data_IF_327378765942
#
_entry.id   IF_327378765942
#
_cell.length_a   1.000
_cell.length_b   1.000
_cell.length_c   1.000
_cell.angle_alpha   90.00
_cell.angle_beta   90.00
_cell.angle_gamma   90.00
#
_symmetry.space_group_name_H-M   'P 1'
#
loop_
_entity.id
_entity.type
_entity.pdbx_description
1 polymer ?
#
# COMPACT_ATOMS: atom_id res chain seq x y z
N UNK A 1 -20.76 -10.40 -9.78
CA UNK A 1 -19.50 -9.53 -9.73
C UNK A 1 -19.29 -8.84 -11.39
N UNK A 2 -18.99 -7.90 -11.79
CA UNK A 2 -18.29 -7.76 -13.35
C UNK A 2 -17.15 -8.07 -13.29
N UNK A 3 -17.01 -8.94 -14.42
CA UNK A 3 -15.79 -9.45 -15.50
C UNK A 3 -13.94 -8.34 -14.61
N UNK A 4 -14.37 -7.12 -14.66
CA UNK A 4 -13.51 -5.63 -14.88
C UNK A 4 -13.32 -6.35 -13.32
N UNK A 5 -13.93 -6.39 -12.33
CA UNK A 5 -13.97 -5.82 -10.99
C UNK A 5 -12.86 -7.35 -10.29
N UNK A 6 -13.36 -8.40 -10.79
CA UNK A 6 -12.27 -9.88 -10.68
C UNK A 6 -11.24 -9.55 -11.13
N UNK A 7 -11.19 -9.16 -12.47
CA UNK A 7 -9.34 -8.60 -13.15
C UNK A 7 -9.17 -8.23 -12.35
N UNK A 8 -9.35 -6.85 -11.64
CA UNK A 8 -8.82 -5.96 -11.01
C UNK A 8 -8.07 -6.15 -9.52
N UNK A 9 -8.66 -7.27 -9.09
CA UNK A 9 -8.72 -7.89 -7.77
C UNK A 9 -7.81 -8.64 -8.03
N UNK A 10 -7.31 -9.45 -8.80
CA UNK A 10 -6.43 -9.82 -9.13
C UNK A 10 -5.02 -9.90 -9.47
N UNK A 11 -5.34 -8.79 -10.20
CA UNK A 11 -4.25 -7.56 -11.02
C UNK A 11 -3.14 -7.13 -9.66
N UNK A 12 -4.28 -6.40 -8.38
CA UNK A 12 -3.54 -5.76 -7.37
C UNK A 12 -3.80 -6.68 -6.80
N UNK A 13 -4.06 -8.03 -6.39
CA UNK A 13 -3.09 -8.98 -5.31
C UNK A 13 -2.20 -9.40 -5.82
N UNK A 14 -2.08 -9.80 -7.27
CA UNK A 14 -0.63 -10.34 -7.34
C UNK A 14 0.31 -9.04 -7.92
N UNK A 15 0.11 -8.15 -7.90
CA UNK A 15 1.03 -7.25 -7.91
C UNK A 15 1.61 -7.02 -6.28
N UNK A 16 0.34 -6.98 -5.42
CA UNK A 16 1.19 -6.44 -3.94
C UNK A 16 1.81 -7.67 -3.31
N UNK A 17 1.70 -8.46 -3.53
CA UNK A 17 2.24 -9.90 -3.22
C UNK A 17 3.93 -9.54 -3.48
N UNK A 18 4.08 -9.54 -5.07
CA UNK A 18 5.23 -9.37 -5.55
C UNK A 18 6.04 -8.43 -5.14
N UNK A 19 5.69 -6.90 -4.67
CA UNK A 19 6.01 -6.16 -3.57
C UNK A 19 6.43 -6.39 -2.77
N UNK A 20 5.17 -6.98 -1.73
CA UNK A 20 6.03 -7.15 -0.32
C UNK A 20 6.96 -8.41 -0.48
N UNK A 21 7.35 -9.38 -1.39
CA UNK A 21 8.84 -10.18 -1.32
C UNK A 21 9.58 -9.71 -1.84
N UNK A 22 9.17 -7.85 -2.88
CA UNK A 22 10.40 -7.86 -3.02
C UNK A 22 11.44 -6.88 -1.89
N UNK A 23 9.95 -6.35 -1.09
CA UNK A 23 10.76 -5.46 0.12
C UNK A 23 11.20 -6.34 1.51
N UNK A 24 10.59 -7.89 1.38
CA UNK A 24 10.63 -8.92 2.52
C UNK A 24 11.86 -9.27 2.18
N UNK A 25 12.73 -9.59 1.02
CA UNK A 25 13.84 -9.97 0.37
C UNK A 25 15.26 -8.85 0.47
N UNK A 26 14.50 -7.75 0.92
CA UNK A 26 15.37 -6.49 0.96
C UNK A 26 15.70 -5.87 2.33
N UNK A 27 15.06 -6.40 2.76
CA UNK A 27 15.18 -6.08 4.83
C UNK A 27 15.50 -7.68 5.61
N UNK A 28 15.24 -8.58 5.35
CA UNK A 28 15.82 -9.99 5.74
C UNK A 28 17.08 -9.69 5.45
N UNK A 29 18.74 -9.86 5.95
CA UNK A 29 19.93 -10.17 6.43
C UNK A 29 20.14 -11.94 6.10
N UNK A 30 18.98 -12.27 6.68
CA UNK A 30 19.57 -13.93 6.45
C UNK A 30 19.17 -14.73 5.01
N UNK A 31 18.75 -13.71 3.94
CA UNK A 31 18.55 -14.10 2.54
C UNK A 31 19.85 -13.65 1.97
N UNK A 32 20.36 -13.42 2.21
CA UNK A 32 21.62 -12.86 1.78
C UNK A 32 21.07 -12.06 -0.02
N UNK A 33 20.15 -11.50 -0.05
CA UNK A 33 19.21 -11.81 -1.15
C UNK A 33 18.84 -10.23 -1.83
N UNK A 34 19.89 -9.45 -0.57
CA UNK A 34 19.83 -7.94 -0.74
C UNK A 34 19.70 -7.05 -2.20
N UNK A 35 21.21 -7.69 -2.91
CA UNK A 35 21.04 -6.92 -4.37
C UNK A 35 20.17 -7.55 -5.50
N UNK A 36 18.94 -8.86 -5.09
CA UNK A 36 18.13 -8.75 -6.12
C UNK A 36 16.85 -8.70 -4.97
N UNK A 37 16.98 -8.21 -3.82
CA UNK A 37 15.42 -7.73 -3.63
C UNK A 37 15.06 -6.46 -4.12
N UNK A 38 16.08 -5.52 -4.01
CA UNK A 38 15.90 -3.80 -4.35
C UNK A 38 15.27 -3.65 -6.00
N UNK A 39 15.81 -4.70 -6.76
CA UNK A 39 15.49 -4.94 -8.65
C UNK A 39 13.91 -5.24 -8.25
N UNK A 40 13.56 -6.61 -7.54
CA UNK A 40 12.30 -7.03 -7.75
C UNK A 40 11.19 -6.06 -6.65
N UNK A 41 11.51 -5.57 -5.66
CA UNK A 41 10.78 -4.39 -5.18
C UNK A 41 10.31 -3.21 -5.92
N UNK A 42 11.48 -2.53 -6.68
CA UNK A 42 11.05 -1.61 -7.78
C UNK A 42 10.24 -1.77 -9.23
N UNK A 43 10.58 -3.26 -9.07
CA UNK A 43 9.18 -4.53 -10.43
C UNK A 43 8.01 -4.50 -9.47
N UNK A 44 7.61 -4.57 -8.65
CA UNK A 44 6.44 -4.54 -7.95
C UNK A 44 5.63 -3.07 -7.98
N UNK A 45 6.79 -2.35 -7.50
CA UNK A 45 6.00 -1.38 -7.62
C UNK A 45 5.65 -0.39 -8.91
N UNK A 46 6.64 -1.08 -9.94
CA UNK A 46 5.66 -0.66 -11.54
C UNK A 46 4.66 -1.50 -11.82
N UNK A 47 4.76 -2.88 -11.35
CA UNK A 47 3.31 -3.48 -11.63
C UNK A 47 2.13 -2.79 -10.54
N UNK A 48 1.76 -2.31 -9.87
CA UNK A 48 1.32 -1.64 -9.12
C UNK A 48 0.69 -0.52 -10.16
N UNK A 49 1.55 0.06 -10.26
CA UNK A 49 0.92 1.93 -11.00
C UNK A 49 0.40 0.97 -12.61
N UNK A 50 1.04 0.11 -12.77
CA UNK A 50 0.46 -0.66 -14.43
C UNK A 50 -1.14 -1.07 -13.74
N UNK A 51 -1.17 -1.89 -12.61
CA UNK A 51 -2.35 -2.29 -12.32
C UNK A 51 -3.97 -0.92 -11.85
N UNK A 52 -3.07 -0.39 -11.82
CA UNK A 52 -3.86 1.03 -11.40
C UNK A 52 -4.16 1.89 -12.80
N UNK A 53 -3.57 1.56 -13.66
CA UNK A 53 -3.43 2.29 -15.17
C UNK A 53 -4.73 1.40 -15.41
N UNK A 54 -4.33 0.43 -15.41
CA UNK A 54 -5.35 -0.50 -16.38
C UNK A 54 -6.76 -0.35 -15.18
N UNK A 55 -7.02 -0.43 -14.17
CA UNK A 55 -8.24 -0.04 -13.54
C UNK A 55 -8.72 1.37 -13.76
N UNK A 56 -8.07 2.55 -14.32
CA UNK A 56 -8.88 2.96 -14.64
C UNK A 56 -9.36 3.30 -15.67
N UNK A 57 -8.34 2.88 -16.75
CA UNK A 57 -9.14 2.54 -18.09
C UNK A 57 -10.25 1.57 -18.21
N UNK A 58 -9.94 0.38 -17.16
CA UNK A 58 -11.62 -0.21 -17.05
C UNK A 58 -12.53 0.22 -16.70
N UNK A 59 -12.19 1.49 -15.80
CA UNK A 59 -13.32 2.50 -15.32
C UNK A 59 -13.89 3.24 -16.20
N UNK A 60 -13.59 3.28 -17.44
CA UNK A 60 -13.69 4.48 -18.55
C UNK A 60 -13.72 5.78 -17.89
N UNK A 61 -12.76 6.41 -16.68
CA UNK A 61 -12.84 7.49 -16.26
C UNK A 61 -11.30 7.81 -17.03
N UNK A 62 -11.72 9.37 -17.52
CA UNK A 62 -10.10 9.82 -18.27
C UNK A 62 -9.18 10.41 -16.72
N UNK A 63 -7.91 11.15 -17.27
CA UNK A 63 -7.32 11.65 -16.46
C UNK A 63 -7.50 11.81 -14.96
N UNK A 64 -7.52 11.35 -13.76
CA UNK A 64 -7.58 11.66 -12.82
C UNK A 64 -8.02 13.60 -12.96
N UNK A 65 -9.05 13.66 -12.05
CA UNK A 65 -9.05 15.24 -11.99
C UNK A 65 -8.64 15.55 -10.79
N UNK A 66 -7.40 16.08 -10.65
CA UNK A 66 -6.69 16.11 -9.73
C UNK A 66 -7.48 17.48 -8.36
N UNK A 67 -8.59 16.65 -7.90
CA UNK A 67 -9.61 17.50 -6.70
C UNK A 67 -8.24 17.43 -5.49
N UNK A 68 -8.10 18.81 -4.65
CA UNK A 68 -7.88 18.92 -3.28
C UNK A 68 -8.48 17.49 -2.37
N UNK A 69 -9.76 17.25 -2.91
CA UNK A 69 -10.12 15.91 -2.13
C UNK A 69 -9.08 14.75 -2.43
N UNK A 70 -9.05 14.38 -3.52
CA UNK A 70 -8.29 13.39 -3.75
C UNK A 70 -7.13 13.45 -3.34
N UNK A 71 -5.94 14.47 -3.18
CA UNK A 71 -4.62 14.51 -2.88
C UNK A 71 -4.67 14.58 -1.32
N UNK A 72 -5.68 14.81 -0.23
CA UNK A 72 -6.13 14.82 1.13
C UNK A 72 -6.59 13.12 1.14
N UNK A 73 -7.04 12.29 0.38
CA UNK A 73 -7.40 10.87 0.32
C UNK A 73 -5.47 10.55 0.79
N UNK A 74 -4.93 10.66 -0.45
CA UNK A 74 -3.44 10.12 -0.85
C UNK A 74 -3.01 10.20 -0.09
N UNK A 75 -2.81 11.26 0.51
CA UNK A 75 -1.90 12.08 1.78
C UNK A 75 -1.96 11.45 3.08
N UNK A 76 -3.24 11.36 3.94
CA UNK A 76 -3.79 10.57 4.61
C UNK A 76 -3.23 8.98 4.47
N UNK A 77 -3.39 8.61 3.28
CA UNK A 77 -3.11 6.87 3.02
C UNK A 77 -0.73 6.98 3.00
N UNK A 78 -0.60 8.14 2.89
CA UNK A 78 1.05 7.66 3.38
C UNK A 78 0.75 8.02 4.38
N UNK A 79 0.43 8.67 4.94
CA UNK A 79 0.52 8.98 6.64
C UNK A 79 0.16 7.91 7.02
N UNK A 80 -0.47 7.50 7.14
CA UNK A 80 -1.54 5.98 7.68
C UNK A 80 0.06 5.08 7.67
N UNK A 81 0.34 5.03 6.29
CA UNK A 81 1.03 3.77 6.20
C UNK A 81 2.23 3.86 6.75
N UNK A 82 3.21 5.09 6.66
CA UNK A 82 4.27 5.85 7.60
C UNK A 82 4.20 5.01 8.89
N UNK A 83 3.20 5.52 9.85
CA UNK A 83 3.11 5.55 11.14
C UNK A 83 2.79 3.91 11.47
N UNK A 84 2.08 3.26 10.32
CA UNK A 84 2.32 2.23 10.80
C UNK A 84 3.34 1.20 10.44
N UNK A 85 4.29 1.49 9.28
CA UNK A 85 5.37 1.11 9.29
C UNK A 85 6.37 1.04 10.15
N UNK A 86 6.40 2.95 10.10
CA UNK A 86 7.41 3.52 11.63
C UNK A 86 6.90 2.54 12.97
N UNK A 87 5.79 2.11 13.28
CA UNK A 87 5.73 1.19 14.23
C UNK A 87 6.23 -0.11 14.31
N UNK A 88 6.13 -0.43 13.19
CA UNK A 88 7.24 -1.94 13.00
C UNK A 88 8.52 -1.86 13.09
N UNK A 89 9.14 -0.87 12.72
CA UNK A 89 10.70 0.04 12.86
C UNK A 89 11.42 0.15 13.95
N UNK A 90 10.43 0.59 15.01
CA UNK A 90 10.90 0.67 16.24
C UNK A 90 10.45 -0.54 17.36
N UNK A 91 9.18 -1.76 16.91
CA UNK A 91 10.00 -2.90 17.65
C UNK A 91 10.99 -3.70 17.18
N UNK A 92 11.51 -3.41 15.85
CA UNK A 92 13.01 -3.89 15.79
C UNK A 92 13.92 -3.54 16.17
N UNK A 93 13.84 -1.97 16.81
CA UNK A 93 14.91 -1.29 17.04
C UNK A 93 15.07 -1.52 18.53
N UNK A 94 13.76 -2.46 19.13
CA UNK A 94 13.92 -2.09 20.92
C UNK A 94 13.15 -1.81 21.73
N UNK A 95 12.29 -0.48 21.08
CA UNK A 95 11.73 0.04 21.43
C UNK A 95 9.97 -0.53 21.67
N UNK A 96 9.69 -1.71 21.77
CA UNK A 96 8.65 -2.67 21.90
C UNK A 96 7.35 -1.82 22.21
N UNK A 97 7.27 -1.54 23.26
CA UNK A 97 5.66 -0.73 23.76
C UNK A 97 5.73 0.64 23.11
N UNK A 98 6.30 1.34 23.09
CA UNK A 98 6.14 3.05 22.27
C UNK A 98 5.76 2.07 20.67
N UNK A 99 6.63 1.16 19.84
CA UNK A 99 6.61 0.46 18.43
C UNK A 99 5.00 -0.26 19.18
N UNK A 100 4.36 -0.83 19.74
CA UNK A 100 2.73 -1.61 19.66
C UNK A 100 1.86 -0.48 19.67
N UNK A 101 2.02 0.63 20.56
CA UNK A 101 1.03 1.77 20.36
C UNK A 101 1.02 2.38 19.29
N UNK A 102 1.87 2.72 18.14
CA UNK A 102 2.13 3.53 16.89
C UNK A 102 1.95 2.82 15.93
N UNK A 103 1.99 1.06 15.92
CA UNK A 103 1.58 0.31 15.21
C UNK A 103 0.01 -0.05 14.95
N UNK A 104 -0.55 -0.04 16.73
CA UNK A 104 -2.45 -0.21 16.84
C UNK A 104 -2.39 1.04 16.20
N UNK A 105 -2.16 2.47 16.54
CA UNK A 105 -2.64 3.70 15.99
C UNK A 105 -2.73 3.80 14.30
N UNK A 106 -1.40 3.20 14.20
CA UNK A 106 -1.51 3.06 12.46
C UNK A 106 -2.36 2.43 11.47
N UNK A 107 -2.94 1.35 12.37
CA UNK A 107 -3.86 0.04 11.93
C UNK A 107 -5.22 0.67 11.89
N UNK A 108 -5.55 1.18 13.03
CA UNK A 108 -6.73 2.45 13.61
C UNK A 108 -7.04 3.30 12.05
N UNK A 109 -6.05 3.94 11.61
CA UNK A 109 -6.04 5.13 10.53
C UNK A 109 -6.16 4.10 9.75
N UNK A 110 -5.29 3.16 9.23
CA UNK A 110 -5.23 2.58 8.08
C UNK A 110 -6.75 1.75 7.61
N UNK A 111 -7.64 1.52 8.27
CA UNK A 111 -9.11 1.03 8.62
C UNK A 111 -9.89 2.44 8.11
N UNK A 112 -9.19 3.48 8.68
CA UNK A 112 -10.46 4.66 8.70
C UNK A 112 -9.74 5.27 6.67
N UNK A 113 -9.31 4.85 6.41
CA UNK A 113 -9.26 4.81 5.04
C UNK A 113 -10.22 4.30 4.23
N UNK A 114 -10.95 3.55 4.52
CA UNK A 114 -12.14 3.10 3.82
C UNK A 114 -13.17 4.11 3.87
N UNK A 115 -13.53 4.37 4.83
CA UNK A 115 -14.79 5.76 4.88
C UNK A 115 -14.75 7.04 4.33
N UNK A 116 -13.39 6.57 4.37
CA UNK A 116 -12.26 8.44 3.42
C UNK A 116 -12.79 7.94 1.97
N UNK A 117 -12.29 7.05 1.54
CA UNK A 117 -12.38 6.83 0.14
C UNK A 117 -14.05 6.57 -0.17
N UNK A 118 -14.55 5.94 0.31
CA UNK A 118 -15.98 5.40 -0.18
C UNK A 118 -17.46 6.32 -0.06
N UNK A 119 -16.43 7.50 0.78
CA UNK A 119 -17.16 8.29 1.78
C UNK A 119 -18.57 7.47 2.91
N UNK A 120 -18.94 7.94 4.04
CA UNK A 120 -20.07 7.91 4.86
C UNK A 120 -21.18 7.78 4.46
N UNK A 121 -21.90 6.86 3.46
CA UNK A 121 -22.96 6.92 3.29
C UNK A 121 -24.12 6.70 4.55
N UNK A 122 -24.27 7.80 5.51
CA UNK A 122 -25.36 7.40 6.13
C UNK A 122 -26.73 7.44 5.27
#
# INVERSE_FOLDING_TARGET
MKKSDFITLITYTVSTLVLALGMCMFTLPDWHLQNIGLPVAIVGLLLEVISWVIQRRLAGKGAPNVNPKLVGKVVYSVVAALVFGGGFALISSGNFVIGFVLSLVGLVLLIGIIPVVVGLKN
#
